data_IF_881271939807
#
_entry.id   IF_881271939807
#
_cell.length_a   1.000
_cell.length_b   1.000
_cell.length_c   1.000
_cell.angle_alpha   90.00
_cell.angle_beta   90.00
_cell.angle_gamma   90.00
#
_symmetry.space_group_name_H-M   'P 1'
#
loop_
_entity.id
_entity.type
_entity.pdbx_description
1 polymer ?
#
# COMPACT_ATOMS: atom_id res chain seq x y z
N UNK A 1 -3.91 4.51 -7.97
CA UNK A 1 -4.75 4.68 -7.02
C UNK A 1 -4.41 6.38 -6.53
N UNK A 2 -5.92 6.94 -6.26
CA UNK A 2 -5.62 8.26 -5.63
C UNK A 2 -6.12 8.54 -4.28
N UNK A 3 -5.75 8.86 -3.33
CA UNK A 3 -6.23 9.25 -1.85
C UNK A 3 -6.46 10.71 -1.93
N UNK A 4 -7.10 11.47 -1.40
CA UNK A 4 -7.47 12.61 -1.02
C UNK A 4 -7.97 12.81 0.33
N UNK A 5 -6.84 13.82 0.94
CA UNK A 5 -7.69 14.21 2.55
C UNK A 5 -8.29 15.26 2.85
N UNK A 6 -9.86 14.80 2.94
CA UNK A 6 -10.76 15.87 3.16
C UNK A 6 -10.71 16.59 4.95
N UNK A 7 -10.11 16.34 5.48
CA UNK A 7 -10.15 16.75 6.64
C UNK A 7 -9.66 18.37 7.46
N UNK A 8 -10.31 18.91 8.18
CA UNK A 8 -9.59 20.27 8.25
C UNK A 8 -8.30 20.68 9.41
N UNK A 9 -7.92 20.00 9.80
CA UNK A 9 -6.91 19.76 10.80
C UNK A 9 -5.44 19.13 10.04
N UNK A 10 -3.94 19.17 10.21
CA UNK A 10 -3.38 18.47 10.19
C UNK A 10 -3.62 16.88 10.42
N UNK A 11 -2.87 15.82 9.63
CA UNK A 11 -2.64 14.76 10.16
C UNK A 11 -1.64 14.10 9.32
N UNK A 12 -1.03 12.64 10.22
CA UNK A 12 -0.51 11.79 9.23
C UNK A 12 -1.37 10.47 8.84
N UNK A 13 -1.33 10.82 7.50
CA UNK A 13 -1.36 9.70 6.93
C UNK A 13 -0.77 8.17 6.91
N UNK A 14 -0.97 7.18 7.13
CA UNK A 14 -0.32 6.21 7.12
C UNK A 14 -1.08 4.91 6.51
N UNK A 15 -0.54 4.04 5.73
CA UNK A 15 -0.81 2.86 5.53
C UNK A 15 -0.35 1.15 5.73
N UNK A 16 -1.64 0.39 6.14
CA UNK A 16 -1.56 -0.65 6.89
C UNK A 16 -2.40 -1.68 6.11
N UNK A 17 -1.99 -3.06 6.14
CA UNK A 17 -2.94 -4.31 5.43
C UNK A 17 -3.40 -4.70 7.64
N UNK A 18 -4.50 -4.68 8.01
CA UNK A 18 -4.92 -5.38 9.33
C UNK A 18 -4.65 -6.53 9.10
N UNK A 19 -5.75 -7.69 8.26
CA UNK A 19 -5.61 -9.01 7.58
C UNK A 19 -5.49 -9.09 6.60
N UNK A 20 -5.52 -10.58 5.87
CA UNK A 20 -5.29 -11.31 4.82
C UNK A 20 -6.56 -12.55 4.92
N UNK A 21 -6.59 -12.79 4.27
CA UNK A 21 -7.35 -14.50 3.83
C UNK A 21 -6.38 -15.18 3.16
N UNK A 22 -6.98 -16.51 2.96
CA UNK A 22 -5.54 -17.34 2.07
C UNK A 22 -4.34 -17.47 2.50
N UNK A 23 -3.86 -17.90 1.07
CA UNK A 23 -1.89 -18.11 1.40
C UNK A 23 -1.35 -18.02 0.02
N UNK A 24 -1.65 -17.35 -0.88
CA UNK A 24 -1.17 -16.76 -2.01
C UNK A 24 -0.47 -15.31 -1.29
N UNK A 25 -0.62 -14.74 -0.33
CA UNK A 25 -0.04 -13.63 0.20
C UNK A 25 1.83 -14.21 0.77
N UNK A 26 1.93 -15.19 0.70
CA UNK A 26 3.17 -15.87 0.98
C UNK A 26 4.16 -15.80 -0.21
N UNK A 27 3.69 -15.76 -1.13
CA UNK A 27 4.52 -16.36 -2.39
C UNK A 27 4.08 -14.45 -3.38
N UNK A 28 3.91 -13.59 -2.77
CA UNK A 28 3.27 -12.77 -3.78
C UNK A 28 4.17 -11.09 -3.18
N UNK A 29 5.19 -11.29 -3.48
CA UNK A 29 6.22 -9.78 -3.33
C UNK A 29 5.61 -8.96 -3.73
N UNK A 30 5.07 -7.69 -3.04
CA UNK A 30 4.67 -6.19 -2.92
C UNK A 30 5.59 -4.87 -2.91
N UNK A 31 5.18 -4.09 -3.77
CA UNK A 31 5.97 -2.89 -3.67
C UNK A 31 4.95 -1.63 -3.83
N UNK A 32 5.08 -0.69 -3.09
CA UNK A 32 4.17 0.40 -3.00
C UNK A 32 5.22 1.54 -3.20
N UNK A 33 4.74 2.48 -3.69
CA UNK A 33 5.38 4.07 -4.17
C UNK A 33 4.31 4.71 -3.99
N UNK A 34 4.56 6.16 -3.76
CA UNK A 34 3.81 7.50 -4.14
C UNK A 34 4.45 8.23 -4.96
N UNK A 35 3.40 9.23 -5.50
CA UNK A 35 4.12 10.30 -6.57
C UNK A 35 3.02 10.60 -7.66
N UNK A 36 3.01 11.11 -8.52
CA UNK A 36 2.12 11.76 -9.63
C UNK A 36 2.00 10.99 -10.31
N UNK A 37 0.40 11.67 -10.85
CA UNK A 37 -0.54 10.81 -11.75
C UNK A 37 -1.81 10.73 -11.89
N UNK A 38 -2.37 10.78 -12.81
CA UNK A 38 -3.95 10.43 -12.97
C UNK A 38 -4.67 9.40 -12.81
N UNK A 39 -4.01 7.85 -12.69
CA UNK A 39 -4.95 6.83 -12.18
C UNK A 39 -5.39 6.31 -13.11
N UNK A 40 -5.41 6.80 -14.69
CA UNK A 40 -5.69 6.21 -15.83
C UNK A 40 -5.40 4.71 -16.20
N UNK A 41 -4.02 4.19 -16.27
CA UNK A 41 -3.77 3.46 -16.81
C UNK A 41 -2.56 3.08 -16.14
N UNK A 42 -2.17 3.54 -15.08
CA UNK A 42 -1.18 3.68 -14.57
C UNK A 42 0.06 4.23 -15.30
N UNK A 43 -0.06 3.97 -16.53
CA UNK A 43 1.15 4.69 -17.74
C UNK A 43 1.97 6.19 -17.17
N UNK A 44 0.95 6.89 -16.77
CA UNK A 44 1.46 8.13 -16.08
C UNK A 44 2.42 8.38 -15.10
N UNK A 45 2.04 7.16 -14.22
CA UNK A 45 2.62 7.20 -13.32
C UNK A 45 3.90 7.73 -12.89
N UNK A 46 4.60 8.97 -12.56
CA UNK A 46 5.64 9.11 -11.65
C UNK A 46 5.93 8.75 -10.37
N UNK A 47 7.20 7.89 -9.87
CA UNK A 47 7.46 7.65 -8.77
C UNK A 47 8.44 8.83 -7.86
N UNK A 48 7.67 9.57 -6.85
CA UNK A 48 8.86 10.22 -5.81
C UNK A 48 9.82 9.78 -4.99
N UNK A 49 8.87 8.35 -4.53
CA UNK A 49 9.46 7.78 -3.88
C UNK A 49 9.04 5.96 -3.68
N UNK A 50 9.79 5.34 -3.03
CA UNK A 50 9.50 4.28 -2.36
C UNK A 50 9.14 3.78 -1.06
N UNK A 51 8.05 3.47 -0.55
CA UNK A 51 7.63 2.92 0.83
C UNK A 51 8.12 1.94 1.36
N UNK A 52 7.89 1.10 0.72
CA UNK A 52 8.09 -0.86 0.64
C UNK A 52 8.40 -1.40 -0.86
N UNK A 53 9.51 -2.11 -0.17
CA UNK A 53 10.16 -2.94 -1.71
C UNK A 53 10.65 -4.27 -1.04
N UNK A 54 10.49 -5.23 -1.54
CA UNK A 54 11.61 -6.54 -1.83
C UNK A 54 11.04 -7.48 -0.46
N UNK A 55 9.78 -7.62 -0.05
CA UNK A 55 9.01 -8.54 0.87
C UNK A 55 8.10 -9.00 0.32
N UNK A 56 7.23 -10.05 1.10
CA UNK A 56 6.10 -10.62 0.74
C UNK A 56 5.15 -10.05 1.31
N UNK A 57 3.43 -9.76 0.72
CA UNK A 57 2.38 -9.32 1.00
C UNK A 57 2.21 -10.25 2.60
N UNK A 58 2.61 -11.40 3.22
CA UNK A 58 2.68 -12.16 4.39
C UNK A 58 3.03 -11.05 5.20
N UNK A 59 4.58 -11.13 5.37
CA UNK A 59 5.28 -10.06 5.81
C UNK A 59 5.03 -8.84 5.91
N UNK A 60 4.83 -8.31 5.11
CA UNK A 60 4.05 -7.41 5.25
C UNK A 60 3.17 -7.08 6.04
N UNK A 61 2.01 -7.84 6.17
CA UNK A 61 1.05 -7.80 6.75
C UNK A 61 1.22 -8.65 8.37
N UNK A 62 2.06 -8.87 8.52
CA UNK A 62 2.85 -9.07 9.86
C UNK A 62 3.42 -7.78 10.40
N UNK A 63 4.40 -7.58 9.84
CA UNK A 63 4.99 -6.03 10.21
C UNK A 63 3.76 -4.95 10.06
N UNK A 64 2.95 -4.62 9.63
CA UNK A 64 2.37 -3.45 9.29
C UNK A 64 1.17 -3.78 9.24
N UNK A 65 0.36 -4.21 10.69
CA UNK A 65 -1.03 -3.83 10.45
C UNK A 65 -1.86 -3.45 10.97
N UNK A 66 -1.14 -2.09 11.68
CA UNK A 66 -1.91 -1.00 12.59
C UNK A 66 -1.35 0.18 12.27
N UNK A 67 -2.16 1.26 12.63
CA UNK A 67 -1.89 2.81 11.95
C UNK A 67 -0.32 2.67 12.41
N UNK A 68 -0.01 2.64 13.97
CA UNK A 68 1.19 2.96 14.71
C UNK A 68 2.21 1.99 14.08
N UNK A 69 2.03 0.67 13.26
CA UNK A 69 3.15 0.30 12.92
C UNK A 69 3.13 0.55 11.01
N UNK A 70 2.34 1.29 10.55
CA UNK A 70 2.19 1.65 8.83
C UNK A 70 3.37 2.49 8.46
N UNK A 71 3.04 2.99 6.92
CA UNK A 71 4.31 2.96 5.97
C UNK A 71 3.96 4.07 5.51
N UNK A 72 4.73 5.09 5.28
CA UNK A 72 4.36 6.60 4.45
C UNK A 72 4.45 7.79 4.92
N UNK A 73 3.69 7.78 6.17
CA UNK A 73 3.58 9.13 7.07
C UNK A 73 3.07 10.32 5.87
N UNK A 74 2.51 10.23 5.56
CA UNK A 74 1.65 11.78 4.53
C UNK A 74 1.24 12.09 5.67
N UNK A 75 2.02 13.66 5.64
CA UNK A 75 1.91 14.92 5.83
C UNK A 75 0.35 15.65 5.25
N UNK A 76 -0.41 15.26 5.70
CA UNK A 76 -2.08 15.51 5.05
C UNK A 76 -2.30 16.62 5.83
N UNK A 77 -2.31 17.75 4.85
CA UNK A 77 -2.49 19.34 5.09
C UNK A 77 -4.05 19.58 4.68
N UNK A 78 -5.21 20.33 5.16
CA UNK A 78 -5.92 20.31 3.98
C UNK A 78 -6.43 20.27 2.45
N UNK A 79 -7.19 19.50 2.25
CA UNK A 79 -7.20 19.02 0.66
C UNK A 79 -6.39 18.44 0.02
N UNK A 80 -5.52 18.17 0.84
CA UNK A 80 -4.13 17.42 0.18
C UNK A 80 -4.40 15.96 -1.02
N UNK A 81 -4.33 16.07 -2.00
CA UNK A 81 -3.64 14.47 -2.56
C UNK A 81 -2.94 13.69 -2.58
N UNK A 82 -2.61 12.79 -3.18
CA UNK A 82 -1.61 11.90 -2.89
C UNK A 82 -1.95 10.26 -4.06
N UNK A 83 -0.89 10.21 -4.73
CA UNK A 83 -1.30 9.02 -5.92
C UNK A 83 -0.17 7.64 -5.35
N UNK A 84 -0.77 7.14 -5.52
CA UNK A 84 0.39 5.55 -5.38
C UNK A 84 -0.32 4.57 -6.04
N UNK A 85 0.88 3.92 -6.37
CA UNK A 85 1.57 2.62 -6.91
C UNK A 85 1.65 1.25 -6.46
N UNK A 86 0.94 0.35 -6.29
CA UNK A 86 1.11 -1.18 -5.92
C UNK A 86 1.35 -1.46 -7.06
N UNK A 87 2.60 -2.65 -6.81
CA UNK A 87 3.29 -3.33 -7.99
C UNK A 87 3.30 -4.21 -7.11
N UNK A 88 2.52 -5.57 -8.12
CA UNK A 88 2.88 -7.29 -7.02
C UNK A 88 3.81 -8.11 -8.34
N UNK A 89 4.31 -8.73 -7.57
CA UNK A 89 4.87 -10.35 -8.44
C UNK A 89 4.67 -11.42 -7.84
N UNK A 90 4.02 -11.93 -8.45
CA UNK A 90 3.90 -13.87 -7.78
C UNK A 90 5.63 -14.18 -8.35
N UNK A 91 6.01 -14.74 -6.69
CA UNK A 91 7.09 -15.32 -7.48
C UNK A 91 7.11 -16.98 -7.94
N UNK A 92 7.89 -17.13 -8.81
CA UNK A 92 8.18 -18.20 -9.77
C UNK A 92 8.37 -19.47 -8.62
N UNK A 93 7.06 -20.08 -8.22
CA UNK A 93 6.83 -21.41 -7.58
C UNK A 93 6.01 -21.88 -7.86
N UNK A 94 5.97 -23.37 -7.33
CA UNK A 94 4.76 -24.14 -8.36
C UNK A 94 4.02 -24.26 -6.77
N UNK A 95 4.40 -23.82 -5.44
CA UNK A 95 3.78 -24.39 -4.65
C UNK A 95 2.79 -22.58 -4.28
N UNK A 96 2.88 -21.70 -4.98
CA UNK A 96 1.88 -20.51 -5.59
C UNK A 96 0.69 -21.11 -6.46
N UNK A 97 0.64 -22.32 -7.09
CA UNK A 97 -0.47 -22.33 -8.55
C UNK A 97 -1.78 -22.66 -7.57
N UNK A 98 -3.11 -22.17 -7.70
CA UNK A 98 -4.07 -22.10 -7.39
C UNK A 98 -4.28 -21.85 -6.11
N UNK A 99 -3.48 -20.84 -5.45
CA UNK A 99 -3.53 -19.82 -3.95
C UNK A 99 -4.18 -18.62 -4.97
N UNK A 100 -4.85 -18.41 -3.40
CA UNK A 100 -5.73 -16.49 -3.90
C UNK A 100 -5.23 -16.31 -2.39
N UNK A 101 -5.22 -14.84 -2.23
CA UNK A 101 -5.02 -14.16 -1.12
C UNK A 101 -6.25 -13.00 -1.46
N UNK A 102 -6.62 -12.63 -0.29
CA UNK A 102 -7.69 -11.29 -0.17
C UNK A 102 -7.29 -10.53 0.91
N UNK A 103 -7.60 -9.01 0.75
CA UNK A 103 -6.90 -8.64 1.66
C UNK A 103 -7.29 -6.99 1.68
N UNK A 104 -7.21 -5.98 2.69
CA UNK A 104 -7.64 -4.79 2.28
C UNK A 104 -6.43 -3.54 3.30
N UNK A 105 -6.01 -3.14 1.98
CA UNK A 105 -5.21 -1.93 1.74
C UNK A 105 -5.75 -1.05 2.92
N UNK A 106 -5.30 -0.43 4.05
CA UNK A 106 -6.31 0.98 4.87
C UNK A 106 -5.42 2.20 4.86
N UNK A 107 -5.69 3.23 4.25
CA UNK A 107 -4.90 4.44 4.49
C UNK A 107 -5.90 5.33 5.62
N UNK A 108 -4.86 5.60 6.70
CA UNK A 108 -6.27 6.05 7.69
C UNK A 108 -5.12 7.46 8.11
N UNK A 109 -5.80 8.15 8.44
CA UNK A 109 -5.49 9.34 9.24
C UNK A 109 -5.77 9.67 10.91
N UNK A 110 -4.86 10.07 11.42
CA UNK A 110 -4.73 10.18 12.51
C UNK A 110 -4.63 11.95 12.99
N UNK A 111 -4.61 12.81 13.78
CA UNK A 111 -4.30 13.92 14.37
C UNK A 111 -3.16 13.94 15.73
#
# INVERSE_FOLDING_TARGET
>A
MITTYTGSLPATVQMYVPTATGTLGSYLVFRLQYGTGSNTDCSDFSATGTLYSNSTLAAFITARNTWANGIGSWSATTNATRTWKLEWIVQSDDAAINQTTSFTARWEAQA
#
